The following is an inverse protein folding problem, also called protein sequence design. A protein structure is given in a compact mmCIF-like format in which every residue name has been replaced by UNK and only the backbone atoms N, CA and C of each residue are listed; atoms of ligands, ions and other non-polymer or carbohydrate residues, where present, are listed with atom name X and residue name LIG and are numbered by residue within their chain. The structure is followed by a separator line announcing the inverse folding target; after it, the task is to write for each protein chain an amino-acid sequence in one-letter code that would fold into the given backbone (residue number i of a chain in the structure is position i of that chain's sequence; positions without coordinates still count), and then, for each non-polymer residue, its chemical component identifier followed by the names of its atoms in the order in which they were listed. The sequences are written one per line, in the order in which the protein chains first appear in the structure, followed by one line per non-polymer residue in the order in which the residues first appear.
data_IF_585902699349
#
_entry.id   IF_585902699349
#
_cell.length_a   1.000
_cell.length_b   1.000
_cell.length_c   1.000
_cell.angle_alpha   90.00
_cell.angle_beta   90.00
_cell.angle_gamma   90.00
#
_symmetry.space_group_name_H-M   'P 1'
#
loop_
_entity.id
_entity.type
_entity.pdbx_description
1 polymer ?
#
# COMPACT_ATOMS: atom_id res chain seq x y z
N UNK A 1 14.32 11.46 -22.12
CA UNK A 1 15.67 11.12 -22.30
C UNK A 1 16.95 11.83 -21.12
N UNK A 2 16.94 13.04 -20.80
CA UNK A 2 17.34 13.57 -19.86
C UNK A 2 17.69 13.42 -18.74
N UNK A 3 16.68 12.82 -18.17
CA UNK A 3 16.53 11.94 -17.05
C UNK A 3 17.58 10.50 -16.67
N UNK A 4 16.92 10.47 -17.78
CA UNK A 4 18.13 8.95 -18.07
C UNK A 4 19.59 8.71 -18.07
N UNK A 5 20.05 9.90 -18.57
CA UNK A 5 21.50 10.54 -19.46
C UNK A 5 21.99 10.52 -17.69
N UNK A 6 21.69 11.63 -16.51
CA UNK A 6 21.95 12.39 -15.68
C UNK A 6 22.18 10.69 -14.53
N UNK A 7 21.68 10.00 -14.55
CA UNK A 7 21.81 8.62 -13.74
C UNK A 7 23.32 8.09 -14.31
N UNK A 8 23.83 8.26 -15.13
CA UNK A 8 25.31 7.70 -15.78
C UNK A 8 26.30 8.14 -15.36
N UNK A 9 26.43 9.97 -14.63
CA UNK A 9 27.66 10.43 -14.84
C UNK A 9 28.28 10.36 -13.30
N UNK A 10 26.82 10.09 -12.25
CA UNK A 10 27.23 10.20 -10.94
C UNK A 10 28.16 8.90 -10.01
N UNK A 11 28.30 7.69 -11.24
CA UNK A 11 28.65 6.29 -11.37
C UNK A 11 30.14 6.30 -11.16
N UNK A 12 31.17 7.10 -11.69
CA UNK A 12 32.79 7.65 -11.95
C UNK A 12 33.26 8.58 -10.76
N UNK A 13 33.16 8.81 -10.08
CA UNK A 13 33.65 10.16 -8.87
C UNK A 13 33.66 9.42 -7.44
N UNK A 14 34.45 8.29 -7.40
CA UNK A 14 34.58 7.52 -6.32
C UNK A 14 35.55 7.15 -6.29
N UNK A 15 36.63 7.57 -6.21
CA UNK A 15 38.59 6.36 -5.95
C UNK A 15 39.00 6.95 -5.43
N UNK A 16 39.51 6.93 -4.27
CA UNK A 16 40.31 7.44 -3.39
C UNK A 16 40.55 8.94 -2.77
N UNK A 17 40.95 8.29 -1.54
CA UNK A 17 42.04 8.57 0.04
C UNK A 17 41.77 7.97 1.10
N UNK A 18 43.00 7.37 1.46
CA UNK A 18 42.52 7.05 2.96
C UNK A 18 43.47 8.34 3.36
N UNK A 19 43.37 8.44 4.54
CA UNK A 19 43.80 9.09 6.12
C UNK A 19 43.31 8.20 7.02
N UNK A 20 44.22 8.14 8.28
CA UNK A 20 43.81 7.37 9.32
C UNK A 20 43.94 8.56 10.28
N UNK A 21 43.11 8.83 11.12
CA UNK A 21 42.56 9.09 12.26
C UNK A 21 41.44 8.96 13.14
N UNK A 22 42.28 7.62 14.08
CA UNK A 22 41.29 7.11 15.14
C UNK A 22 40.94 8.33 16.23
N UNK A 23 39.40 8.40 16.19
CA UNK A 23 39.01 9.23 17.80
C UNK A 23 37.60 8.30 17.48
N UNK A 24 37.25 8.11 18.67
CA UNK A 24 36.21 6.83 18.97
C UNK A 24 34.75 7.84 19.01
N UNK A 25 33.97 7.63 18.09
CA UNK A 25 32.81 7.75 18.04
C UNK A 25 31.83 6.65 18.11
N UNK A 26 31.03 6.42 19.53
CA UNK A 26 30.27 5.55 19.36
C UNK A 26 28.92 6.20 18.69
N UNK A 27 29.03 5.56 17.42
CA UNK A 27 27.73 4.82 16.87
C UNK A 27 26.72 4.41 17.76
N UNK A 28 25.65 5.55 18.04
CA UNK A 28 24.78 4.61 18.66
C UNK A 28 24.24 4.61 17.62
N UNK A 29 24.30 2.96 17.67
CA UNK A 29 22.92 2.37 16.28
C UNK A 29 22.17 2.32 17.47
N UNK A 30 21.05 3.16 16.75
CA UNK A 30 19.51 3.21 17.65
C UNK A 30 18.89 1.88 17.24
N UNK A 31 19.02 1.10 17.97
CA UNK A 31 18.73 -0.09 18.16
C UNK A 31 16.70 0.10 17.54
N UNK A 32 16.12 -0.48 16.69
CA UNK A 32 15.30 0.02 16.22
C UNK A 32 14.48 -1.00 17.15
N UNK A 33 13.49 -0.45 17.97
CA UNK A 33 12.98 -0.96 18.44
C UNK A 33 11.90 -2.33 18.12
N UNK A 34 11.82 -3.58 18.69
CA UNK A 34 11.35 -4.78 18.03
C UNK A 34 10.07 -4.29 17.60
N UNK A 35 8.90 -4.56 16.64
CA UNK A 35 7.76 -4.26 17.12
C UNK A 35 6.92 -5.56 17.51
N UNK A 36 5.99 -4.61 18.06
CA UNK A 36 5.35 -5.53 18.87
C UNK A 36 4.75 -6.61 18.19
N UNK A 37 4.32 -7.73 19.12
CA UNK A 37 3.72 -8.88 18.05
C UNK A 37 2.52 -9.19 18.36
N UNK A 38 1.70 -9.03 17.14
CA UNK A 38 0.18 -9.10 16.87
C UNK A 38 -0.24 -9.76 16.63
N UNK A 39 -0.96 -11.50 17.44
CA UNK A 39 -1.54 -12.95 17.41
C UNK A 39 -2.75 -12.49 16.54
N UNK A 40 -2.42 -13.62 15.56
CA UNK A 40 -3.59 -13.81 14.72
C UNK A 40 -3.92 -15.13 13.91
N UNK A 41 -4.77 -15.83 13.48
CA UNK A 41 -5.00 -16.79 12.84
C UNK A 41 -4.74 -16.48 11.84
N UNK A 42 -4.41 -17.50 11.45
CA UNK A 42 -3.71 -18.16 10.19
C UNK A 42 -5.10 -18.52 9.12
N UNK A 43 -5.35 -17.83 8.07
CA UNK A 43 -6.32 -17.97 7.27
C UNK A 43 -6.07 -19.32 6.60
N UNK A 44 -7.30 -19.95 6.22
CA UNK A 44 -7.35 -21.26 5.66
C UNK A 44 -7.66 -21.17 4.09
N UNK A 45 -8.57 -19.95 4.17
CA UNK A 45 -9.34 -19.64 2.99
C UNK A 45 -8.32 -18.71 1.97
N UNK A 46 -7.35 -17.77 2.77
CA UNK A 46 -6.74 -16.83 2.10
C UNK A 46 -5.25 -17.75 1.80
N UNK A 47 -4.55 -18.89 1.04
CA UNK A 47 -3.64 -18.81 0.72
C UNK A 47 -2.74 -18.86 -0.54
N UNK A 48 -1.63 -18.50 -0.50
CA UNK A 48 -1.58 -18.86 -1.66
C UNK A 48 0.30 -20.10 -1.59
N UNK A 49 0.24 -20.82 -2.82
CA UNK A 49 1.15 -21.49 -2.85
C UNK A 49 2.38 -21.14 -3.59
N UNK A 50 2.36 -19.81 -3.01
CA UNK A 50 3.73 -19.11 -3.71
C UNK A 50 4.61 -18.88 -2.62
N UNK A 51 6.03 -18.76 -2.51
CA UNK A 51 7.31 -18.30 -1.54
C UNK A 51 6.75 -17.11 -1.44
N UNK A 52 7.08 -16.58 -0.16
CA UNK A 52 6.54 -15.45 1.08
C UNK A 52 8.09 -14.50 0.46
N UNK A 53 7.47 -13.49 0.43
CA UNK A 53 8.49 -12.31 0.30
C UNK A 53 9.22 -12.28 1.70
N UNK A 54 10.39 -12.55 1.40
CA UNK A 54 11.74 -12.49 2.74
C UNK A 54 11.02 -10.64 3.22
N UNK A 55 10.37 -10.96 4.85
CA UNK A 55 10.55 -9.35 5.38
C UNK A 55 10.99 -8.67 5.13
N UNK A 56 12.84 -8.76 5.05
CA UNK A 56 13.38 -7.56 4.92
C UNK A 56 13.12 -6.85 3.54
N UNK A 57 13.05 -7.34 2.62
CA UNK A 57 12.64 -7.35 1.68
C UNK A 57 11.20 -6.23 1.05
N UNK A 58 10.17 -7.11 1.84
CA UNK A 58 8.77 -6.05 1.95
C UNK A 58 8.75 -5.27 2.72
N UNK A 59 9.92 -5.09 3.42
CA UNK A 59 10.15 -3.69 4.50
C UNK A 59 10.70 -2.71 3.98
N UNK A 60 11.61 -3.26 2.94
CA UNK A 60 13.14 -1.85 2.72
C UNK A 60 12.90 -1.43 1.28
N UNK A 61 11.92 -2.06 0.47
CA UNK A 61 11.04 -1.94 -0.98
C UNK A 61 9.72 -1.48 -1.02
N UNK A 62 9.91 0.25 -0.30
CA UNK A 62 8.54 0.65 -0.71
C UNK A 62 7.87 2.43 -1.59
N UNK A 63 6.78 2.13 -2.26
CA UNK A 63 6.45 3.06 -2.56
C UNK A 63 5.37 4.19 -1.63
N UNK A 64 5.68 4.83 -0.71
CA UNK A 64 5.35 5.49 0.26
C UNK A 64 5.86 7.13 0.57
N UNK A 65 5.10 7.54 -0.67
CA UNK A 65 5.37 9.13 -1.27
C UNK A 65 5.19 10.59 -0.14
N UNK A 66 5.12 10.12 0.88
CA UNK A 66 4.91 10.82 1.76
C UNK A 66 6.40 11.07 2.80
N UNK A 67 6.68 9.93 2.20
CA UNK A 67 8.72 9.89 2.97
C UNK A 67 9.48 10.28 1.90
N UNK A 68 9.16 10.04 0.44
CA UNK A 68 10.14 10.30 -0.98
C UNK A 68 9.86 9.20 -1.94
N UNK A 69 10.33 9.87 -2.44
CA UNK A 69 9.90 8.80 -4.19
C UNK A 69 10.84 8.13 -4.26
N UNK A 70 12.13 7.57 -3.79
CA UNK A 70 13.05 6.45 -4.25
C UNK A 70 12.27 5.21 -3.23
N UNK A 71 12.80 3.98 -3.80
CA UNK A 71 11.94 2.93 -2.57
C UNK A 71 12.48 2.70 -1.46
N UNK A 72 13.72 3.52 -1.11
CA UNK A 72 14.31 3.31 -0.09
C UNK A 72 14.10 4.24 1.26
N UNK A 73 13.49 5.44 0.47
CA UNK A 73 13.24 6.56 1.67
C UNK A 73 12.24 6.06 2.39
N UNK A 74 11.21 5.28 2.06
CA UNK A 74 10.27 4.94 3.71
C UNK A 74 10.94 4.62 4.31
N UNK A 75 11.83 3.07 4.68
CA UNK A 75 12.90 2.75 5.50
C UNK A 75 13.25 4.04 5.74
N UNK A 76 14.35 4.56 5.31
CA UNK A 76 15.31 5.66 5.95
C UNK A 76 14.31 6.88 6.55
N UNK A 77 13.72 6.70 6.65
CA UNK A 77 12.63 8.47 6.91
C UNK A 77 11.25 8.05 7.57
N UNK A 78 10.67 6.85 7.53
CA UNK A 78 9.28 6.29 7.84
C UNK A 78 9.15 6.31 10.30
N UNK A 79 10.49 6.60 9.99
CA UNK A 79 10.58 6.25 11.74
C UNK A 79 10.59 7.43 12.37
N UNK A 80 10.07 8.60 11.86
CA UNK A 80 10.03 9.68 12.23
C UNK A 80 7.91 9.83 12.36
N UNK A 81 7.64 8.61 11.61
CA UNK A 81 5.91 8.89 11.81
C UNK A 81 5.53 8.71 13.05
N UNK A 82 4.60 9.58 13.42
CA UNK A 82 4.43 9.11 14.63
C UNK A 82 2.65 8.37 14.61
N UNK A 83 2.82 7.22 15.31
CA UNK A 83 1.55 6.78 14.82
C UNK A 83 0.81 6.36 16.36
N UNK A 84 1.19 7.63 17.32
CA UNK A 84 0.20 7.44 18.93
C UNK A 84 0.37 8.99 19.56
N UNK A 85 -0.93 9.42 19.76
CA UNK A 85 -2.37 8.68 19.45
C UNK A 85 -2.70 8.99 18.14
N UNK A 86 -3.76 7.87 17.37
CA UNK A 86 -4.00 7.62 16.26
C UNK A 86 -5.72 7.37 16.23
N UNK A 87 -6.02 8.09 15.51
CA UNK A 87 -7.47 8.25 15.27
C UNK A 87 -8.34 8.05 14.12
N UNK A 88 -8.97 6.98 13.47
CA UNK A 88 -9.53 6.65 12.14
C UNK A 88 -10.92 7.20 12.36
N UNK A 89 -11.24 8.22 11.86
CA UNK A 89 -12.91 8.83 11.50
C UNK A 89 -13.37 7.94 10.36
N UNK A 90 -14.44 7.94 10.40
CA UNK A 90 -15.64 6.96 9.61
C UNK A 90 -16.85 7.75 9.16
N UNK A 91 -16.98 8.48 7.95
CA UNK A 91 -18.04 9.20 7.78
C UNK A 91 -18.48 9.40 6.69
N UNK A 92 -19.44 10.25 6.58
CA UNK A 92 -20.06 10.36 5.02
C UNK A 92 -21.52 10.01 4.74
N UNK A 93 -22.03 8.93 3.77
CA UNK A 93 -23.31 8.55 3.49
C UNK A 93 -23.10 7.37 4.52
N UNK A 94 -23.42 7.58 5.86
CA UNK A 94 -23.84 6.88 6.99
C UNK A 94 -24.88 7.37 8.08
N UNK A 95 -25.43 6.39 8.89
CA UNK A 95 -26.16 6.90 9.62
C UNK A 95 -25.57 6.99 11.16
N UNK A 96 -24.41 6.65 11.48
CA UNK A 96 -23.87 6.32 12.63
C UNK A 96 -22.30 6.75 12.63
N UNK A 97 -21.72 7.71 12.36
CA UNK A 97 -20.77 8.48 11.57
C UNK A 97 -19.63 8.29 13.49
N UNK A 98 -18.60 7.66 13.30
CA UNK A 98 -17.66 6.73 14.17
C UNK A 98 -15.89 7.30 14.03
N UNK A 99 -15.96 7.69 15.26
CA UNK A 99 -13.81 7.81 15.16
C UNK A 99 -13.22 6.20 16.22
N UNK A 100 -12.67 5.86 15.56
CA UNK A 100 -11.93 4.73 16.35
C UNK A 100 -10.54 5.25 16.67
N UNK A 101 -10.25 4.57 17.67
CA UNK A 101 -8.42 4.69 17.98
C UNK A 101 -8.17 3.50 17.63
N UNK A 102 -6.82 2.88 17.94
CA UNK A 102 -5.86 2.08 17.21
C UNK A 102 -6.46 0.34 17.73
N UNK A 103 -6.91 0.30 19.14
CA UNK A 103 -6.91 -0.45 20.07
C UNK A 103 -8.91 -0.82 19.70
N UNK A 104 -9.37 0.06 19.60
CA UNK A 104 -10.89 -0.36 19.11
C UNK A 104 -11.08 -0.90 17.82
N UNK A 105 -10.20 -0.33 16.93
CA UNK A 105 -9.92 -1.09 15.55
C UNK A 105 -9.07 -2.77 16.27
N UNK A 106 -8.08 -2.91 16.74
CA UNK A 106 -7.48 -4.43 16.91
C UNK A 106 -8.47 -5.07 17.60
N UNK A 107 -9.49 -4.79 17.92
CA UNK A 107 -10.68 -5.44 18.91
C UNK A 107 -12.00 -5.40 17.89
N UNK A 108 -12.03 -5.22 16.95
CA UNK A 108 -13.40 -4.94 16.30
C UNK A 108 -14.35 -6.29 16.10
N UNK A 109 -12.81 -7.03 15.24
CA UNK A 109 -13.09 -8.46 14.51
C UNK A 109 -11.83 -9.16 15.05
N UNK A 110 -11.93 -10.82 14.89
CA UNK A 110 -10.98 -11.62 14.87
C UNK A 110 -10.30 -11.31 13.85
N UNK A 111 -8.40 -11.30 14.07
CA UNK A 111 -7.39 -10.54 13.46
C UNK A 111 -7.13 -12.04 12.34
N UNK A 112 -7.17 -12.26 11.25
CA UNK A 112 -6.60 -13.07 10.14
C UNK A 112 -5.37 -12.77 9.80
N UNK A 113 -4.61 -13.52 9.63
CA UNK A 113 -3.13 -13.67 8.82
C UNK A 113 -3.23 -14.04 7.90
N UNK A 114 -3.58 -13.27 6.52
CA UNK A 114 -3.93 -13.73 5.14
C UNK A 114 -2.41 -13.36 4.47
N UNK A 115 -2.25 -14.74 3.49
CA UNK A 115 -1.16 -14.21 2.27
C UNK A 115 -1.68 -13.89 1.06
N UNK A 116 -1.66 -12.68 0.94
CA UNK A 116 -1.90 -11.46 -0.57
C UNK A 116 -0.64 -11.56 -1.49
N UNK A 117 -1.02 -11.67 -2.61
CA UNK A 117 -0.06 -11.12 -4.03
C UNK A 117 -0.38 -9.20 -3.92
N UNK A 118 0.88 -9.05 -3.83
CA UNK A 118 0.53 -7.42 -4.16
C UNK A 118 1.48 -6.84 -5.57
N UNK A 119 0.60 -6.36 -6.17
CA UNK A 119 1.28 -6.05 -7.82
C UNK A 119 1.09 -4.02 -7.60
N UNK A 120 2.30 -3.82 -7.86
CA UNK A 120 2.83 -2.83 -8.28
C UNK A 120 2.48 -2.48 -9.79
N UNK A 121 1.95 -1.06 -9.82
CA UNK A 121 2.12 -0.18 -11.57
C UNK A 121 3.42 -0.01 -12.22
N UNK A 122 4.26 -0.23 -11.51
CA UNK A 122 5.76 -0.13 -11.70
C UNK A 122 6.07 -1.37 -12.30
N UNK A 123 5.39 -2.72 -12.39
CA UNK A 123 5.93 -3.61 -13.18
C UNK A 123 6.83 -4.91 -12.22
N UNK A 124 6.63 -4.82 -10.51
CA UNK A 124 7.12 -5.80 -9.77
C UNK A 124 6.10 -6.50 -8.88
N UNK A 125 6.03 -7.09 -7.86
CA UNK A 125 5.22 -7.88 -7.22
C UNK A 125 6.08 -8.42 -6.02
N UNK A 126 5.25 -8.66 -4.91
CA UNK A 126 5.53 -9.81 -3.86
C UNK A 126 4.65 -10.50 -3.53
N UNK A 127 4.19 -11.27 -2.18
CA UNK A 127 3.75 -12.30 -1.54
C UNK A 127 3.75 -11.93 -0.15
N UNK A 128 3.02 -11.14 0.72
CA UNK A 128 2.98 -10.70 1.92
C UNK A 128 1.92 -11.42 2.58
N UNK A 129 2.20 -11.68 3.97
CA UNK A 129 1.34 -12.57 4.56
C UNK A 129 1.13 -11.02 5.77
N UNK A 130 -0.15 -10.32 5.76
CA UNK A 130 -0.82 -9.03 5.99
C UNK A 130 -1.82 -9.96 7.19
N UNK A 131 -2.01 -9.08 8.04
CA UNK A 131 -2.68 -9.08 9.72
C UNK A 131 -3.78 -8.02 9.40
N UNK A 132 -5.17 -8.53 9.64
CA UNK A 132 -6.13 -7.71 9.43
C UNK A 132 -7.43 -8.44 9.53
N UNK A 133 -8.42 -7.79 9.45
CA UNK A 133 -9.91 -8.57 8.84
C UNK A 133 -10.55 -7.76 7.49
N UNK A 134 -12.05 -8.35 7.16
CA UNK A 134 -12.20 -7.47 6.00
C UNK A 134 -12.80 -6.21 6.13
N UNK A 135 -12.63 -5.38 5.34
CA UNK A 135 -13.40 -4.12 5.67
C UNK A 135 -14.41 -3.91 5.87
N UNK A 136 -15.30 -4.81 5.78
CA UNK A 136 -16.88 -4.77 5.31
C UNK A 136 -17.08 -4.93 7.02
N UNK A 137 -16.52 -5.18 8.00
CA UNK A 137 -16.63 -5.17 9.42
C UNK A 137 -16.44 -4.16 10.15
N UNK A 138 -15.59 -2.73 9.28
CA UNK A 138 -15.36 -1.95 10.19
C UNK A 138 -16.93 -1.23 9.58
N UNK A 139 -16.77 -1.03 8.43
CA UNK A 139 -17.62 -0.36 7.50
C UNK A 139 -19.83 -0.51 8.08
N UNK A 140 -19.78 -1.70 8.23
CA UNK A 140 -21.29 -2.26 9.37
C UNK A 140 -20.90 -1.28 10.29
N UNK A 141 -20.25 -0.83 11.30
CA UNK A 141 -20.11 -0.31 12.02
C UNK A 141 -20.82 0.94 12.04
N UNK A 142 -20.72 1.47 10.82
CA UNK A 142 -21.12 3.47 10.86
C UNK A 142 -22.54 3.12 10.14
N UNK A 143 -23.23 2.09 9.58
CA UNK A 143 -24.78 2.05 9.10
C UNK A 143 -24.80 2.70 7.91
N UNK A 144 -23.85 2.29 6.67
CA UNK A 144 -24.24 2.85 5.06
C UNK A 144 -25.59 3.23 5.22
N UNK A 145 -25.63 4.32 4.53
CA UNK A 145 -27.04 4.37 3.87
C UNK A 145 -27.21 4.10 2.61
N UNK A 146 -28.42 4.38 1.75
CA UNK A 146 -28.84 3.32 0.86
C UNK A 146 -27.83 4.30 -0.36
N UNK A 147 -27.66 5.40 -0.31
CA UNK A 147 -26.79 6.48 -1.21
C UNK A 147 -25.08 6.20 -1.14
N UNK A 148 -24.97 5.42 -0.03
CA UNK A 148 -23.28 5.03 -0.04
C UNK A 148 -22.91 4.49 -1.26
N UNK A 149 -22.95 4.95 -2.35
CA UNK A 149 -21.77 4.29 -3.58
C UNK A 149 -19.98 3.69 -3.67
N UNK A 150 -19.78 4.89 -3.11
CA UNK A 150 -18.02 4.50 -3.31
C UNK A 150 -18.09 5.11 -1.90
N UNK A 151 -16.05 4.60 -1.52
CA UNK A 151 -15.59 4.87 -0.17
C UNK A 151 -14.31 5.56 -0.59
N UNK A 152 -13.82 6.53 0.37
CA UNK A 152 -12.57 7.69 0.24
C UNK A 152 -12.15 7.33 1.01
N UNK A 153 -10.92 7.21 0.85
CA UNK A 153 -9.95 7.03 1.90
C UNK A 153 -8.88 8.24 2.10
N UNK A 154 -8.28 8.01 2.77
CA UNK A 154 -7.61 9.65 3.35
C UNK A 154 -6.19 9.37 4.31
N UNK A 155 -5.10 9.31 3.59
CA UNK A 155 -4.02 9.11 4.57
C UNK A 155 -3.94 10.42 5.50
N UNK A 156 -2.83 10.35 6.64
CA UNK A 156 -2.22 11.20 7.58
C UNK A 156 -1.40 12.16 7.36
N UNK A 157 -1.27 13.52 7.48
CA UNK A 157 -0.36 13.97 7.07
C UNK A 157 0.12 15.32 7.56
N UNK A 158 1.73 14.95 8.47
CA UNK A 158 2.41 15.27 9.10
C UNK A 158 3.42 15.86 8.45
N UNK A 159 3.42 17.31 8.49
CA UNK A 159 4.86 18.01 7.28
C UNK A 159 5.55 17.80 8.18
N UNK A 160 6.17 17.83 9.68
CA UNK A 160 7.18 18.15 10.19
C UNK A 160 8.23 16.73 10.21
N UNK A 161 7.23 15.49 9.71
CA UNK A 161 7.58 14.13 10.28
C UNK A 161 7.49 13.74 8.59
N UNK A 162 6.92 13.64 8.09
CA UNK A 162 7.03 13.48 6.57
C UNK A 162 7.59 14.26 5.42
N UNK A 163 8.98 14.13 4.88
CA UNK A 163 9.51 14.67 3.86
C UNK A 163 9.03 14.82 3.05
N UNK A 164 8.34 14.28 2.49
CA UNK A 164 7.74 13.57 0.73
C UNK A 164 6.48 14.90 0.87
N UNK A 165 6.02 15.09 1.67
CA UNK A 165 4.99 16.20 1.24
C UNK A 165 4.70 17.41 1.83
N UNK A 166 6.06 18.18 1.75
CA UNK A 166 6.79 19.40 1.12
C UNK A 166 7.37 19.70 -0.45
N UNK A 167 6.91 18.14 -0.97
CA UNK A 167 7.49 18.43 -2.55
C UNK A 167 5.99 18.40 -2.95
N UNK A 168 6.12 18.46 -4.44
CA UNK A 168 4.48 19.08 -5.53
C UNK A 168 4.74 17.30 -6.44
N UNK A 169 5.31 16.78 -5.71
CA UNK A 169 5.08 15.55 -6.89
C UNK A 169 3.64 14.81 -6.84
N UNK A 170 2.82 14.81 -5.89
CA UNK A 170 1.02 14.96 -5.96
C UNK A 170 0.46 16.23 -4.96
N UNK A 171 -0.81 15.89 -5.04
CA UNK A 171 -1.64 16.67 -4.10
C UNK A 171 -1.56 15.91 -3.05
N UNK A 172 -1.46 16.52 -1.68
CA UNK A 172 -2.08 16.07 -0.27
C UNK A 172 -3.00 16.69 0.30
N UNK A 173 -3.23 15.98 0.86
CA UNK A 173 -3.29 14.36 1.48
C UNK A 173 -3.75 13.23 0.22
N UNK A 174 -2.73 12.22 0.47
CA UNK A 174 -2.80 10.91 -0.46
C UNK A 174 -4.39 10.40 -0.13
N UNK A 175 -5.24 10.56 -1.36
CA UNK A 175 -6.40 9.72 -1.41
C UNK A 175 -6.62 8.58 -2.78
N UNK A 176 -7.47 7.69 -1.99
CA UNK A 176 -7.87 6.67 -3.31
C UNK A 176 -9.18 6.22 -2.77
N UNK A 177 -9.97 5.60 -3.95
CA UNK A 177 -11.53 5.35 -3.27
C UNK A 177 -11.83 4.10 -4.24
N UNK A 178 -12.79 3.57 -3.77
CA UNK A 178 -13.43 2.52 -4.11
C UNK A 178 -14.83 2.36 -4.32
N UNK A 179 -15.67 1.42 -5.15
CA UNK A 179 -16.65 1.41 -5.04
C UNK A 179 -17.31 0.61 -3.96
N UNK A 180 -18.65 0.95 -3.45
CA UNK A 180 -18.57 -0.02 -2.21
C UNK A 180 -18.96 -1.47 -2.30
N UNK A 181 -19.59 -2.14 -2.93
CA UNK A 181 -19.31 -3.32 -3.78
C UNK A 181 -17.79 -3.77 -3.37
N UNK A 182 -16.77 -2.93 -4.27
CA UNK A 182 -15.55 -3.54 -3.81
C UNK A 182 -14.66 -3.71 -2.48
N UNK A 183 -15.14 -2.15 -1.58
CA UNK A 183 -14.83 -2.22 -0.31
C UNK A 183 -15.49 -3.14 0.73
N UNK A 184 -16.93 -3.54 0.47
CA UNK A 184 -17.36 -4.22 1.06
C UNK A 184 -17.05 -6.06 0.74
N UNK A 185 -16.00 -6.31 -0.21
CA UNK A 185 -15.88 -7.83 -0.57
C UNK A 185 -15.00 -7.95 0.51
N UNK A 186 -15.11 -9.14 0.66
CA UNK A 186 -14.04 -9.83 1.86
C UNK A 186 -12.39 -10.10 1.51
N UNK A 187 -11.81 -10.22 0.36
CA UNK A 187 -10.24 -10.23 -0.11
C UNK A 187 -9.88 -8.20 0.38
N UNK A 188 -11.08 -7.23 0.60
CA UNK A 188 -10.52 -6.28 1.20
C UNK A 188 -10.18 -6.04 2.52
N UNK A 189 -9.07 -5.56 2.78
CA UNK A 189 -8.43 -6.25 3.91
C UNK A 189 -8.36 -4.52 4.49
N UNK A 190 -9.16 -4.44 6.17
CA UNK A 190 -8.13 -3.17 6.98
C UNK A 190 -7.09 -4.07 7.70
N UNK A 191 -6.34 -3.28 7.42
CA UNK A 191 -4.78 -4.17 7.92
C UNK A 191 -3.83 -3.38 9.11
N UNK A 192 -3.51 -4.41 9.73
CA UNK A 192 -3.25 -3.62 10.98
C UNK A 192 -1.53 -4.25 11.42
N UNK A 193 -1.54 -5.10 10.50
CA UNK A 193 0.12 -6.01 10.71
C UNK A 193 0.64 -6.95 9.79
N UNK A 194 1.55 -7.61 9.80
CA UNK A 194 1.90 -8.23 8.99
C UNK A 194 3.28 -9.09 9.21
N UNK A 195 3.78 -10.63 9.17
CA UNK A 195 4.56 -11.10 9.29
C UNK A 195 4.53 -11.46 11.13
N UNK A 196 3.60 -11.77 11.47
CA UNK A 196 3.30 -11.72 12.88
C UNK A 196 3.67 -10.22 13.81
N UNK A 197 3.95 -9.57 13.33
CA UNK A 197 3.83 -7.94 13.99
C UNK A 197 2.96 -6.73 13.53
N UNK A 198 2.72 -6.06 14.29
CA UNK A 198 2.20 -4.62 14.13
C UNK A 198 2.74 -4.01 12.52
N UNK A 199 1.88 -3.33 11.72
CA UNK A 199 2.69 -2.63 10.65
C UNK A 199 3.89 -1.71 10.85
N UNK A 200 5.16 -2.08 10.56
CA UNK A 200 6.03 -1.19 10.39
C UNK A 200 5.69 0.13 9.73
N UNK A 201 6.27 1.69 10.20
CA UNK A 201 5.96 2.85 9.55
C UNK A 201 6.19 3.04 8.23
N UNK A 202 7.34 2.16 7.60
CA UNK A 202 6.88 2.24 6.36
C UNK A 202 6.30 1.74 5.03
N UNK A 203 5.57 0.62 6.12
CA UNK A 203 4.49 -0.05 5.39
C UNK A 203 3.24 0.47 5.53
N UNK A 204 3.03 1.49 6.50
CA UNK A 204 2.17 2.57 6.18
C UNK A 204 1.28 1.89 7.95
N UNK A 205 1.95 2.26 8.87
CA UNK A 205 1.44 2.01 10.00
C UNK A 205 0.59 2.94 10.17
N UNK A 206 -0.19 2.95 11.56
CA UNK A 206 -0.69 1.64 12.31
C UNK A 206 -2.10 1.15 11.57
N UNK A 207 -2.49 1.74 10.56
CA UNK A 207 -3.13 0.95 9.74
C UNK A 207 -3.61 1.22 8.37
N UNK A 208 -3.65 0.39 7.51
CA UNK A 208 -3.45 0.41 6.30
C UNK A 208 -4.73 -0.16 5.14
N UNK A 209 -5.19 -0.13 4.51
CA UNK A 209 -5.91 -1.28 3.63
C UNK A 209 -5.01 -1.67 2.55
N UNK A 210 -5.75 -3.52 2.21
CA UNK A 210 -4.96 -4.34 1.22
C UNK A 210 -5.91 -4.75 0.37
N UNK A 211 -6.63 -4.67 -0.98
CA UNK A 211 -6.81 -4.42 -2.34
C UNK A 211 -6.14 -5.47 -3.08
N UNK A 212 -5.91 -6.92 -2.86
CA UNK A 212 -5.24 -7.92 -3.30
C UNK A 212 -5.24 -7.96 -5.10
N UNK A 213 -6.47 -7.24 -5.37
CA UNK A 213 -6.62 -7.54 -7.54
C UNK A 213 -6.22 -5.68 -7.91
N UNK A 214 -6.28 -4.86 -7.23
CA UNK A 214 -5.88 -3.94 -7.75
C UNK A 214 -4.26 -3.14 -7.33
N UNK A 215 -4.04 -2.65 -8.62
CA UNK A 215 -2.48 -2.01 -8.47
C UNK A 215 -2.25 -1.54 -7.14
N UNK A 216 -1.23 -1.75 -6.57
CA UNK A 216 -1.03 -1.13 -5.05
C UNK A 216 -0.87 0.06 -4.21
N UNK A 217 -1.08 0.81 -5.13
CA UNK A 217 -1.48 2.44 -4.60
C UNK A 217 -2.41 2.73 -4.66
N UNK A 218 -3.51 1.76 -4.90
CA UNK A 218 -4.79 1.73 -4.26
C UNK A 218 -5.15 1.46 -2.89
N UNK A 219 -3.66 0.42 -2.39
CA UNK A 219 -3.93 0.35 -0.91
C UNK A 219 -3.30 1.20 0.17
N UNK A 220 -4.24 2.07 0.18
CA UNK A 220 -4.03 3.32 1.01
C UNK A 220 -3.21 2.91 1.96
N UNK A 221 -2.34 4.12 2.29
CA UNK A 221 -1.86 3.69 4.08
C UNK A 221 -1.86 4.62 5.17
N UNK A 222 -1.63 4.71 6.47
CA UNK A 222 -1.77 5.67 7.25
C UNK A 222 -2.81 6.44 7.43
N UNK A 223 -4.25 5.66 7.43
CA UNK A 223 -5.25 6.33 6.92
C UNK A 223 -6.24 6.54 8.17
N UNK A 224 -6.55 7.95 7.98
CA UNK A 224 -7.27 8.76 9.42
C UNK A 224 -8.36 9.55 8.90
N UNK A 225 -8.86 9.10 7.70
CA UNK A 225 -10.11 8.74 7.59
C UNK A 225 -10.74 8.07 6.15
N UNK A 226 -12.03 7.54 6.44
CA UNK A 226 -12.79 6.94 5.59
C UNK A 226 -13.82 7.23 5.09
N UNK A 227 -14.64 7.71 3.80
CA UNK A 227 -15.69 8.85 3.53
C UNK A 227 -16.94 8.03 2.73
N UNK A 228 -17.98 7.63 3.23
CA UNK A 228 -18.85 6.99 2.23
C UNK A 228 -19.27 8.36 1.25
N UNK A 229 -19.31 8.10 0.20
CA UNK A 229 -19.85 8.93 -1.08
C UNK A 229 -20.92 8.66 -1.76
N UNK A 230 -22.03 9.29 -2.44
CA UNK A 230 -23.00 9.04 -3.18
C UNK A 230 -22.00 9.07 -4.83
N UNK A 231 -20.82 9.79 -5.02
CA UNK A 231 -20.36 10.03 -5.82
C UNK A 231 -18.58 9.30 -6.04
N UNK A 232 -18.86 8.96 -7.30
CA UNK A 232 -17.15 8.39 -7.27
C UNK A 232 -16.26 9.65 -6.96
N UNK A 233 -15.24 9.31 -6.09
CA UNK A 233 -13.92 10.30 -5.90
C UNK A 233 -13.00 9.87 -6.99
N UNK A 234 -12.22 10.87 -6.84
CA UNK A 234 -11.37 11.43 -7.71
C UNK A 234 -9.74 10.89 -6.91
N UNK A 235 -8.83 9.67 -7.32
CA UNK A 235 -7.50 9.30 -6.50
C UNK A 235 -6.67 10.26 -6.86
N UNK A 236 -5.43 10.71 -5.80
CA UNK A 236 -4.69 11.45 -5.96
C UNK A 236 -3.42 11.07 -7.50
N UNK A 237 -3.66 9.58 -7.69
CA UNK A 237 -2.71 9.84 -8.65
C UNK A 237 -3.50 9.94 -10.38
N UNK A 238 -4.87 9.64 -10.20
CA UNK A 238 -5.69 10.05 -11.33
C UNK A 238 -6.15 11.44 -11.66
N UNK A 239 -5.92 12.19 -10.30
CA UNK A 239 -5.77 13.77 -9.94
C UNK A 239 -4.18 14.31 -10.99
N UNK A 240 -3.17 13.65 -10.72
CA UNK A 240 -2.08 13.93 -11.03
C UNK A 240 -2.22 13.51 -12.39
N UNK A 241 -2.15 12.72 -13.13
CA UNK A 241 -1.89 11.66 -14.13
C UNK A 241 -2.75 11.26 -15.21
N UNK A 242 -4.08 11.63 -15.08
CA UNK A 242 -5.34 11.25 -15.63
C UNK A 242 -5.27 10.55 -16.78
N UNK A 243 -4.28 10.53 -17.77
CA UNK A 243 -4.02 9.94 -18.94
C UNK A 243 -3.20 8.52 -18.43
N UNK A 244 -2.87 8.11 -17.56
CA UNK A 244 -2.13 6.87 -17.23
C UNK A 244 -2.65 6.10 -15.85
N UNK A 245 -3.30 6.79 -14.89
CA UNK A 245 -4.37 6.46 -13.90
C UNK A 245 -5.87 6.66 -14.09
N UNK A 246 -6.70 5.00 -13.67
CA UNK A 246 -7.80 5.54 -13.49
C UNK A 246 -8.44 5.18 -12.70
N UNK A 247 -9.82 5.01 -12.02
CA UNK A 247 -10.27 5.08 -10.93
C UNK A 247 -10.08 3.47 -10.56
N UNK A 248 -9.76 2.52 -11.68
CA UNK A 248 -10.68 1.32 -10.96
C UNK A 248 -9.06 0.60 -10.92
N UNK A 249 -8.35 0.97 -11.62
CA UNK A 249 -6.67 0.68 -11.57
C UNK A 249 -6.41 -1.11 -11.12
N UNK A 250 -7.38 -2.06 -11.31
CA UNK A 250 -7.45 -3.49 -11.86
C UNK A 250 -6.29 -3.95 -12.50
N UNK A 251 -4.97 -4.90 -11.41
CA UNK A 251 -3.92 -5.24 -12.15
C UNK A 251 -4.86 -5.78 -13.09
N UNK A 252 -4.47 -5.76 -14.87
CA UNK A 252 -4.58 -5.82 -16.36
C UNK A 252 -3.38 -6.25 -16.31
N UNK A 253 -3.06 -7.91 -17.68
CA UNK A 253 -2.02 -7.54 -18.28
C UNK A 253 -2.05 -7.05 -19.56
N UNK A 254 -3.25 -6.71 -20.19
CA UNK A 254 -3.80 -6.34 -21.19
C UNK A 254 -3.51 -4.66 -21.48
N UNK A 255 -3.77 -4.35 -20.39
CA UNK A 255 -3.45 -2.91 -20.90
C UNK A 255 -2.47 -1.71 -19.78
N UNK A 256 -1.45 -2.05 -21.04
CA UNK A 256 -0.05 -1.26 -20.76
C UNK A 256 -0.27 -0.15 -19.79
N UNK A 257 0.41 0.55 -19.67
CA UNK A 257 1.09 1.80 -18.39
C UNK A 257 1.68 2.30 -19.74
N UNK A 258 1.38 3.69 -20.26
CA UNK A 258 1.93 4.45 -21.60
C UNK A 258 3.47 4.31 -21.32
N UNK A 259 4.20 4.19 -20.29
CA UNK A 259 5.43 3.98 -20.21
C UNK A 259 6.16 2.82 -19.64
N UNK A 260 5.37 1.86 -20.26
CA UNK A 260 5.98 0.69 -19.76
C UNK A 260 4.95 -0.50 -20.04
N UNK A 261 5.28 -1.72 -20.38
CA UNK A 261 3.93 -2.69 -20.55
C UNK A 261 3.51 -3.83 -19.03
N UNK A 262 2.61 -3.96 -18.70
CA UNK A 262 1.97 -4.67 -18.01
C UNK A 262 1.88 -6.25 -17.73
N UNK A 263 2.33 -6.62 -18.86
CA UNK A 263 2.28 -7.56 -19.47
C UNK A 263 2.59 -9.29 -18.58
N UNK A 264 4.14 -8.82 -17.32
CA UNK A 264 5.27 -9.05 -16.76
C UNK A 264 5.39 -8.31 -15.87
N UNK A 265 5.79 -9.15 -14.54
CA UNK A 265 6.15 -8.78 -13.16
C UNK A 265 7.26 -9.40 -13.09
N UNK A 266 8.66 -8.27 -12.43
CA UNK A 266 9.56 -8.83 -11.50
C UNK A 266 8.86 -9.47 -9.97
N UNK A 267 9.18 -10.65 -9.55
CA UNK A 267 9.00 -10.95 -7.95
C UNK A 267 10.34 -10.50 -7.01
N UNK A 268 9.82 -9.41 -6.27
CA UNK A 268 10.56 -9.21 -5.10
C UNK A 268 10.92 -9.97 -4.47
N UNK A 269 12.06 -10.25 -3.64
CA UNK A 269 12.61 -11.34 -3.01
C UNK A 269 13.38 -12.85 -3.67
N UNK A 270 12.63 -12.93 -4.98
CA UNK A 270 13.39 -13.58 -5.92
C UNK A 270 14.40 -13.33 -6.71
N UNK A 271 15.67 -12.70 -6.28
CA UNK A 271 16.73 -11.79 -6.99
C UNK A 271 17.72 -12.61 -7.49
N UNK A 272 17.79 -13.74 -8.39
CA UNK A 272 19.39 -13.42 -8.95
C UNK A 272 19.84 -12.57 -10.28
N UNK A 273 20.92 -12.47 -10.89
CA UNK A 273 20.79 -12.02 -11.68
C UNK A 273 19.80 -12.59 -12.87
N UNK A 274 19.72 -13.18 -12.98
CA UNK A 274 18.83 -14.44 -13.89
C UNK A 274 17.40 -14.89 -13.55
N UNK A 275 16.73 -14.10 -12.82
CA UNK A 275 15.12 -14.41 -12.09
C UNK A 275 14.70 -13.64 -13.23
N UNK A 276 13.77 -14.81 -13.91
CA UNK A 276 13.04 -14.16 -15.20
C UNK A 276 11.98 -13.93 -14.81
N UNK A 277 11.49 -12.85 -15.46
CA UNK A 277 10.11 -11.75 -15.29
C UNK A 277 8.91 -13.24 -15.34
N UNK A 278 7.80 -12.79 -14.59
CA UNK A 278 7.23 -13.91 -14.50
C UNK A 278 5.53 -12.84 -15.52
N UNK A 279 4.74 -13.73 -16.04
CA UNK A 279 3.26 -13.43 -16.59
C UNK A 279 2.63 -12.72 -15.24
N UNK A 280 2.22 -11.67 -15.84
CA UNK A 280 1.21 -11.20 -14.98
C UNK A 280 -0.14 -11.59 -14.79
N UNK A 281 -0.96 -11.70 -13.77
CA UNK A 281 -2.35 -12.37 -14.17
C UNK A 281 -3.23 -11.34 -13.81
N UNK A 282 -4.09 -11.32 -14.58
CA UNK A 282 -5.67 -10.84 -14.83
C UNK A 282 -6.05 -10.83 -13.01
N UNK A 283 -6.04 -9.68 -13.03
CA UNK A 283 -7.24 -9.21 -11.28
C UNK A 283 -5.82 -9.78 -9.84
N UNK A 284 -4.67 -9.75 -10.79
CA UNK A 284 -3.23 -10.09 -9.95
C UNK A 284 -3.34 -11.79 -9.72
N UNK A 285 -4.64 -12.49 -10.32
CA UNK A 285 -4.91 -13.91 -9.86
C UNK A 285 -6.22 -14.56 -9.09
N UNK A 286 -6.77 -13.35 -8.64
CA UNK A 286 -7.91 -13.36 -8.28
C UNK A 286 -9.69 -12.99 -8.82
N UNK A 287 -9.21 -13.38 -10.01
CA UNK A 287 -10.58 -13.57 -11.29
C UNK A 287 -11.55 -14.61 -10.53
N UNK A 288 -10.65 -15.32 -10.33
CA UNK A 288 -12.52 -16.24 -9.78
C UNK A 288 -13.06 -16.06 -8.45
N UNK A 289 -12.75 -15.02 -7.46
CA UNK A 289 -12.85 -14.10 -6.59
C UNK A 289 -14.16 -12.72 -6.70
N UNK A 290 -13.10 -11.97 -7.52
CA UNK A 290 -13.52 -10.68 -7.79
C UNK A 290 -14.15 -10.62 -9.54
N UNK A 291 -14.39 -11.28 -10.35
CA UNK A 291 -14.28 -11.05 -11.77
C UNK A 291 -15.86 -10.95 -11.74
N UNK A 292 -16.66 -11.54 -11.10
CA UNK A 292 -18.23 -11.07 -10.99
C UNK A 292 -18.60 -9.40 -10.87
N UNK A 293 -17.56 -8.68 -9.99
CA UNK A 293 -17.82 -7.33 -9.54
C UNK A 293 -17.73 -6.60 -10.80
N UNK A 294 -17.20 -7.25 -12.02
CA UNK A 294 -16.95 -6.27 -12.78
C UNK A 294 -17.84 -7.06 -14.24
N UNK A 295 -18.48 -7.52 -14.17
CA UNK A 295 -19.47 -8.26 -15.31
C UNK A 295 -20.29 -6.89 -15.79
N UNK A 296 -20.10 -6.97 -17.06
CA UNK A 296 -20.24 -5.75 -17.78
C UNK A 296 -19.98 -4.29 -18.17
N UNK A 297 -18.47 -4.86 -17.39
CA UNK A 297 -17.59 -3.12 -17.34
C UNK A 297 -16.40 -3.96 -18.76
N UNK A 298 -16.23 -2.91 -19.92
CA UNK A 298 -14.90 -3.33 -20.08
C UNK A 298 -13.80 -2.80 -19.51
N UNK A 299 -13.04 -3.98 -18.87
CA UNK A 299 -11.24 -3.35 -18.14
C UNK A 299 -10.53 -2.87 -18.74
N UNK A 300 -10.14 -2.80 -20.77
CA UNK A 300 -10.01 -1.75 -21.40
C UNK A 300 -9.97 -0.35 -20.82
N UNK A 301 -11.23 -0.40 -21.22
CA UNK A 301 -11.74 1.61 -20.90
C UNK A 301 -11.63 1.74 -19.57
N UNK A 302 -12.26 0.89 -18.71
CA UNK A 302 -12.21 1.13 -17.03
C UNK A 302 -11.41 0.81 -16.27
N UNK A 303 -10.12 1.15 -16.33
CA UNK A 303 -9.01 0.74 -15.61
C UNK A 303 -8.46 2.04 -14.79
#
# INVERSE_FOLDING_TARGET
EEVWQTRRYWMKAAGATFATGALGGWSALASAAALAKLDAQRSSKYVLMEQVTPEKDATTYNNFFEFGTDKADPVKYAHTLQTTPWKLRVEGECAAPKTFDIDDLRKLAPLEERLYRMRCVEGWSMAIPWIGYSMSELIKQVQPTGNAKFVEFITDVQPKNMPGVRTRSIEWPYRDGLRMDEAMHPLTLLTLGMYGKVLPNQNGAPVRMVVPWKYGFKSVKSIVTIRLLDKQPMGSWERSQPSEYGFYSNVNPEVSHPRWSQATERRIGEDGVFSPKRKTLMLNGYANEVGSLYTGLDLRQNY
#
